data_IF_022034096987
#
_entry.id   IF_022034096987
#
_cell.length_a   1.000
_cell.length_b   1.000
_cell.length_c   1.000
_cell.angle_alpha   90.00
_cell.angle_beta   90.00
_cell.angle_gamma   90.00
#
_symmetry.space_group_name_H-M   'P 1'
#
loop_
_entity.id
_entity.type
_entity.pdbx_description
1 polymer ?
#
# COMPACT_ATOMS: atom_id res chain seq x y z
N UNK A 1 11.37 -17.45 -8.03
CA UNK A 1 12.03 -15.99 -7.28
C UNK A 1 11.32 -15.15 -7.46
N UNK A 2 10.81 -14.14 -6.52
CA UNK A 2 9.72 -13.24 -6.55
C UNK A 2 10.08 -12.35 -7.48
N UNK A 3 9.58 -11.55 -8.00
CA UNK A 3 9.73 -10.71 -9.06
C UNK A 3 10.00 -9.13 -8.21
N UNK A 4 11.20 -8.87 -8.32
CA UNK A 4 12.02 -7.17 -7.57
C UNK A 4 10.95 -5.91 -8.84
N UNK A 5 10.28 -5.35 -8.31
CA UNK A 5 9.74 -4.49 -8.64
C UNK A 5 10.50 -3.44 -8.79
N UNK A 6 10.63 -2.28 -6.97
CA UNK A 6 11.48 -1.55 -6.84
C UNK A 6 12.38 -1.69 -5.94
N UNK A 7 13.08 -1.00 -6.19
CA UNK A 7 14.37 -0.58 -5.01
C UNK A 7 14.83 0.80 -4.73
N UNK A 8 14.50 0.72 -3.12
CA UNK A 8 15.13 2.16 -2.62
C UNK A 8 16.98 1.88 -1.77
N UNK A 9 17.05 3.45 -1.32
CA UNK A 9 18.44 2.65 -0.40
C UNK A 9 18.20 1.68 0.44
N UNK A 10 16.94 1.44 1.28
CA UNK A 10 17.56 0.38 2.30
C UNK A 10 16.14 -0.93 2.13
N UNK A 11 15.33 -0.25 1.65
CA UNK A 11 14.14 -1.79 1.00
C UNK A 11 14.06 -2.00 -0.58
N UNK A 12 13.75 -3.32 -0.55
CA UNK A 12 13.71 -3.98 -1.60
C UNK A 12 11.85 -4.19 -1.69
N UNK A 13 11.24 -3.66 -2.64
CA UNK A 13 9.88 -4.51 -2.85
C UNK A 13 9.29 -4.92 -4.29
N UNK A 14 8.60 -6.34 -4.06
CA UNK A 14 8.93 -7.20 -4.70
C UNK A 14 7.33 -8.00 -4.88
N UNK A 15 7.12 -8.35 -6.21
CA UNK A 15 5.95 -9.38 -6.03
C UNK A 15 6.31 -10.21 -4.60
N UNK A 16 4.63 -10.36 -4.16
CA UNK A 16 4.62 -11.85 -3.16
C UNK A 16 4.40 -12.81 -4.20
N UNK A 17 5.11 -14.14 -3.61
CA UNK A 17 4.77 -15.36 -3.69
C UNK A 17 4.48 -16.16 -2.52
N UNK A 18 3.79 -17.33 -2.78
CA UNK A 18 3.61 -18.32 -2.04
C UNK A 18 4.08 -18.46 -0.57
N UNK A 19 5.56 -18.27 -0.47
CA UNK A 19 6.49 -18.43 0.04
C UNK A 19 6.47 -17.49 1.63
N UNK A 20 5.84 -16.76 1.06
CA UNK A 20 5.52 -15.35 2.01
C UNK A 20 4.29 -15.73 3.17
N UNK A 21 3.49 -16.86 2.86
CA UNK A 21 2.06 -16.93 3.84
C UNK A 21 2.16 -16.66 4.97
N UNK A 22 3.60 -17.46 5.48
CA UNK A 22 3.92 -16.74 7.41
C UNK A 22 4.00 -15.67 7.74
N UNK A 23 4.64 -15.05 6.90
CA UNK A 23 4.47 -13.25 6.94
C UNK A 23 3.42 -12.82 6.99
N UNK A 24 2.52 -13.08 5.87
CA UNK A 24 0.80 -12.64 5.58
C UNK A 24 0.38 -12.85 7.21
N UNK A 25 0.66 -14.20 7.64
CA UNK A 25 0.17 -14.41 9.11
C UNK A 25 0.25 -13.92 10.17
N UNK A 26 1.66 -13.42 10.25
CA UNK A 26 2.48 -12.56 11.11
C UNK A 26 1.42 -11.13 10.80
N UNK A 27 1.70 -10.45 9.53
CA UNK A 27 1.54 -8.91 9.45
C UNK A 27 -0.45 -8.78 9.58
N UNK A 28 -1.24 -10.11 9.56
CA UNK A 28 -2.45 -9.44 9.20
C UNK A 28 -3.11 -9.70 10.60
N UNK A 29 -2.31 -10.36 11.64
CA UNK A 29 -2.71 -10.35 12.68
C UNK A 29 -2.03 -9.72 14.14
N UNK A 30 -1.46 -8.39 13.23
CA UNK A 30 -0.70 -7.77 13.90
C UNK A 30 -1.80 -6.88 15.01
N UNK A 31 -1.76 -6.61 16.38
CA UNK A 31 -3.02 -5.72 16.91
C UNK A 31 -3.48 -4.17 16.13
N UNK A 32 -2.08 -3.90 15.40
CA UNK A 32 -2.51 -2.67 14.85
C UNK A 32 -2.95 -2.53 13.44
N UNK A 33 -2.89 -3.39 12.98
CA UNK A 33 -3.93 -4.36 11.84
C UNK A 33 -5.52 -4.79 12.15
N UNK A 34 -5.55 -5.42 13.45
CA UNK A 34 -6.83 -5.61 13.74
C UNK A 34 -7.32 -4.60 13.88
N UNK A 35 -7.00 -3.48 14.60
CA UNK A 35 -7.42 -2.39 14.87
C UNK A 35 -8.07 -1.33 14.40
N UNK A 36 -7.37 -1.19 13.34
CA UNK A 36 -7.25 -0.43 11.75
C UNK A 36 -7.67 -0.65 10.63
N UNK A 37 -7.60 -2.12 10.68
CA UNK A 37 -8.10 -2.66 9.11
C UNK A 37 -9.19 -3.39 9.59
N UNK A 38 -8.92 -4.22 10.57
CA UNK A 38 -10.16 -5.53 10.82
C UNK A 38 -9.17 -7.14 10.32
N UNK A 39 -10.20 -7.31 11.07
CA UNK A 39 -9.83 -9.19 11.23
C UNK A 39 -10.45 -9.75 9.78
N UNK A 40 -9.62 -10.16 9.05
CA UNK A 40 -9.81 -11.06 7.53
C UNK A 40 -9.63 -12.38 7.67
N UNK A 41 -9.77 -13.24 8.43
CA UNK A 41 -9.79 -13.98 9.04
C UNK A 41 -8.31 -15.52 8.51
N UNK A 42 -7.58 -14.69 8.50
CA UNK A 42 -6.32 -15.14 7.60
C UNK A 42 -6.04 -15.72 9.41
N UNK A 43 -5.85 -16.84 9.52
CA UNK A 43 -4.98 -17.34 10.99
C UNK A 43 -4.29 -18.81 10.29
N UNK A 44 -4.17 -19.58 8.91
CA UNK A 44 -3.51 -20.48 8.93
C UNK A 44 -2.65 -20.20 7.54
N UNK A 45 -1.53 -21.13 7.65
CA UNK A 45 -0.50 -20.83 5.57
C UNK A 45 -1.68 -20.66 4.67
N UNK A 46 -2.47 -22.03 4.59
CA UNK A 46 -3.36 -22.13 3.62
C UNK A 46 -4.43 -20.52 3.49
N UNK A 47 -4.69 -20.01 4.42
CA UNK A 47 -5.82 -18.92 4.42
C UNK A 47 -5.06 -17.35 3.78
N UNK A 48 -3.51 -17.74 4.12
CA UNK A 48 -2.70 -16.46 3.54
C UNK A 48 -2.15 -16.77 1.84
N UNK A 49 -2.08 -18.41 1.82
CA UNK A 49 -1.78 -18.67 0.71
C UNK A 49 -2.83 -17.99 -0.28
N UNK A 50 -4.33 -17.82 0.17
CA UNK A 50 -5.65 -18.26 -0.65
C UNK A 50 -5.31 -16.20 -0.77
N UNK A 51 -5.29 -15.73 0.55
CA UNK A 51 -5.10 -14.10 0.31
C UNK A 51 -4.13 -13.54 -0.53
N UNK A 52 -2.84 -14.18 -0.67
CA UNK A 52 -1.93 -13.88 -1.70
C UNK A 52 -2.80 -14.09 -3.23
N UNK A 53 -2.91 -15.09 -3.23
CA UNK A 53 -3.25 -15.43 -4.71
C UNK A 53 -4.76 -14.89 -4.75
N UNK A 54 -5.80 -14.32 -4.43
CA UNK A 54 -6.85 -13.85 -4.74
C UNK A 54 -6.87 -12.35 -5.10
N UNK A 55 -5.74 -11.94 -4.33
CA UNK A 55 -5.52 -10.37 -3.95
C UNK A 55 -4.35 -9.63 -4.80
N UNK A 56 -3.15 -9.63 -4.01
CA UNK A 56 -1.97 -9.35 -4.89
C UNK A 56 -1.36 -9.52 -5.78
N UNK A 57 -1.42 -11.55 -6.29
CA UNK A 57 -1.18 -12.23 -7.17
C UNK A 57 -2.25 -11.83 -8.50
N UNK A 58 -3.65 -12.18 -8.25
CA UNK A 58 -4.68 -11.46 -8.79
C UNK A 58 -4.58 -9.95 -10.21
N UNK A 59 -4.20 -9.08 -8.59
CA UNK A 59 -4.35 -7.83 -9.20
C UNK A 59 -2.87 -7.73 -10.33
N UNK A 60 -1.80 -7.84 -9.79
CA UNK A 60 -0.65 -7.90 -10.80
C UNK A 60 -0.88 -8.79 -12.18
N UNK A 61 -1.70 -9.85 -12.04
CA UNK A 61 -2.17 -10.33 -13.47
C UNK A 61 -2.93 -9.28 -14.22
N UNK A 62 -4.11 -8.67 -13.75
CA UNK A 62 -5.13 -7.50 -13.87
C UNK A 62 -4.40 -6.48 -14.19
N UNK A 63 -3.95 -5.50 -13.72
CA UNK A 63 -3.57 -4.60 -13.60
C UNK A 63 -1.99 -4.13 -14.23
N UNK A 64 -1.58 -5.49 -13.66
CA UNK A 64 0.35 -4.86 -13.75
C UNK A 64 0.86 -4.27 -12.10
N UNK A 65 0.06 -4.20 -11.39
CA UNK A 65 0.45 -3.40 -10.84
C UNK A 65 -0.11 -4.25 -9.01
N UNK A 66 -0.05 -3.91 -7.62
CA UNK A 66 -0.49 -4.09 -6.64
C UNK A 66 -0.26 -4.03 -5.02
N UNK A 67 -0.33 -4.54 -4.14
CA UNK A 67 0.65 -4.47 -2.84
C UNK A 67 1.87 -5.37 -2.89
N UNK A 68 3.10 -4.86 -2.70
CA UNK A 68 4.13 -5.45 -3.00
C UNK A 68 4.40 -5.73 -1.09
N UNK A 69 5.66 -6.60 -1.38
CA UNK A 69 6.34 -7.21 -0.03
C UNK A 69 7.38 -6.22 -0.20
N UNK A 70 7.24 -5.50 1.14
CA UNK A 70 8.82 -4.53 1.72
C UNK A 70 10.01 -5.32 2.23
N UNK A 71 11.09 -5.74 1.67
CA UNK A 71 11.82 -6.44 2.99
C UNK A 71 13.29 -5.56 2.83
N UNK A 72 14.03 -5.63 3.72
CA UNK A 72 15.31 -4.94 4.10
C UNK A 72 15.75 -5.46 2.71
N UNK A 73 16.74 -4.92 1.79
CA UNK A 73 17.53 -5.08 0.63
C UNK A 73 18.65 -5.68 1.16
N UNK A 74 19.45 -5.42 2.73
CA UNK A 74 20.47 -6.41 2.48
C UNK A 74 20.40 -7.75 3.54
N UNK A 75 19.51 -7.83 4.20
CA UNK A 75 18.91 -8.98 4.76
C UNK A 75 17.96 -10.09 4.01
N UNK A 76 17.23 -9.60 3.41
CA UNK A 76 16.30 -10.11 2.99
C UNK A 76 14.80 -10.48 3.92
N UNK A 77 15.40 -9.43 4.96
CA UNK A 77 13.79 -9.56 6.29
C UNK A 77 12.76 -8.75 5.71
N UNK A 78 11.12 -9.51 5.67
CA UNK A 78 9.87 -8.61 5.26
C UNK A 78 10.01 -8.04 6.63
N UNK A 79 8.99 -6.80 6.05
CA UNK A 79 8.85 -5.76 7.13
C UNK A 79 7.01 -5.20 7.00
N UNK A 80 6.55 -5.60 5.67
CA UNK A 80 5.44 -5.34 5.57
C UNK A 80 5.44 -5.32 4.23
N UNK A 81 4.01 -4.55 3.52
CA UNK A 81 3.67 -4.36 2.18
C UNK A 81 3.42 -3.16 1.92
N UNK A 82 3.49 -2.57 1.02
CA UNK A 82 3.00 -1.30 0.52
C UNK A 82 2.44 -1.23 -1.39
N UNK A 83 1.81 -0.28 -1.34
CA UNK A 83 1.70 -0.21 -2.63
C UNK A 83 0.17 -0.20 -3.42
N UNK A 84 -0.12 -0.37 -4.65
CA UNK A 84 -1.15 0.30 -5.53
C UNK A 84 -2.54 -0.70 -5.08
N UNK A 85 -3.55 -0.24 -4.80
CA UNK A 85 -4.88 -1.01 -4.97
C UNK A 85 -5.96 -0.43 -5.83
N UNK A 86 -6.58 -1.21 -6.77
CA UNK A 86 -8.00 -0.64 -7.23
C UNK A 86 -8.98 -1.54 -6.54
N UNK A 87 -9.93 -0.71 -5.59
CA UNK A 87 -11.34 -1.22 -4.62
C UNK A 87 -12.20 -0.80 -6.39
N UNK A 88 -13.01 -1.68 -5.69
CA UNK A 88 -14.81 -1.30 -6.47
C UNK A 88 -15.47 -0.08 -5.93
N UNK A 89 -15.36 -0.18 -4.55
CA UNK A 89 -15.77 1.10 -4.01
C UNK A 89 -14.90 2.39 -4.14
N UNK A 90 -13.99 2.70 -4.87
CA UNK A 90 -13.20 3.91 -5.27
C UNK A 90 -13.09 4.28 -6.25
N UNK A 91 -12.85 5.41 -7.00
CA UNK A 91 -13.07 5.56 -8.11
C UNK A 91 -11.62 5.37 -9.10
N UNK A 92 -10.61 6.24 -8.11
CA UNK A 92 -9.02 6.35 -8.04
C UNK A 92 -8.69 5.32 -7.86
N UNK A 93 -7.30 4.93 -8.15
CA UNK A 93 -6.12 4.18 -6.94
C UNK A 93 -5.93 4.39 -5.64
N UNK A 94 -5.65 3.13 -4.98
CA UNK A 94 -5.60 3.43 -3.53
C UNK A 94 -4.35 3.24 -3.00
N UNK A 95 -3.46 4.17 -2.79
CA UNK A 95 -2.40 4.00 -2.09
C UNK A 95 -2.23 3.12 -0.25
N UNK A 96 -1.98 1.34 -0.29
CA UNK A 96 -1.75 1.11 0.67
C UNK A 96 -0.68 0.54 1.59
N UNK A 97 -0.34 0.50 2.93
CA UNK A 97 0.91 0.22 2.91
C UNK A 97 0.33 -0.20 4.77
N UNK A 98 1.24 -1.57 5.22
CA UNK A 98 0.90 -1.90 6.40
C UNK A 98 2.83 -2.17 6.87
N UNK A 99 3.27 -2.20 8.43
CA UNK A 99 4.25 -2.30 8.90
C UNK A 99 4.10 -3.33 9.68
N UNK A 100 5.29 -4.06 9.97
CA UNK A 100 5.19 -5.12 11.52
C UNK A 100 5.28 -3.89 12.41
N UNK A 101 4.83 -3.46 13.69
CA UNK A 101 4.66 -2.66 14.74
C UNK A 101 6.39 -2.40 15.36
N UNK A 102 7.02 -3.49 15.28
CA UNK A 102 8.56 -3.74 15.72
C UNK A 102 9.87 -2.89 14.51
N UNK A 103 9.22 -2.84 13.62
CA UNK A 103 9.93 -1.41 12.51
C UNK A 103 9.48 0.03 12.68
N UNK A 104 8.31 -0.03 13.38
CA UNK A 104 7.86 1.69 13.02
C UNK A 104 8.96 2.31 13.93
N UNK A 105 9.30 3.91 13.63
CA UNK A 105 9.36 5.05 13.64
C UNK A 105 11.08 4.87 12.31
N UNK A 106 11.57 3.78 12.08
CA UNK A 106 12.58 3.67 11.12
C UNK A 106 12.35 3.98 10.02
N UNK A 107 11.05 5.32 9.75
CA UNK A 107 11.08 5.78 8.43
C UNK A 107 10.15 4.94 6.90
N UNK A 108 11.06 3.64 7.26
CA UNK A 108 10.43 2.44 6.00
C UNK A 108 9.06 2.99 5.37
N UNK A 109 8.01 3.09 5.86
CA UNK A 109 6.54 3.36 5.58
C UNK A 109 6.61 4.44 4.59
N UNK A 110 7.53 5.38 5.11
CA UNK A 110 7.36 6.51 4.44
C UNK A 110 8.53 6.58 2.91
N UNK A 111 9.53 5.61 2.98
CA UNK A 111 10.44 5.22 2.22
C UNK A 111 9.86 4.49 0.90
N UNK A 112 9.36 3.56 1.24
CA UNK A 112 8.21 2.29 0.20
C UNK A 112 6.99 3.25 -0.29
N UNK A 113 6.39 4.07 0.44
CA UNK A 113 5.18 4.83 -0.16
C UNK A 113 5.56 5.92 -1.06
N UNK A 114 6.76 6.60 -0.78
CA UNK A 114 7.18 7.42 -1.74
C UNK A 114 7.71 6.72 -3.27
N UNK A 115 8.64 5.67 -2.97
CA UNK A 115 9.08 4.81 -4.53
C UNK A 115 7.86 4.46 -4.83
N UNK A 116 6.64 4.06 -4.07
CA UNK A 116 5.36 3.35 -5.00
C UNK A 116 5.04 4.44 -5.77
N UNK A 117 4.70 5.65 -5.50
CA UNK A 117 4.33 7.41 -5.76
C UNK A 117 4.87 7.43 -6.86
N UNK A 118 6.37 7.97 -6.60
CA UNK A 118 7.27 7.87 -7.73
C UNK A 118 7.09 7.07 -9.07
N UNK A 119 6.71 5.16 -8.90
CA UNK A 119 6.84 4.30 -10.23
C UNK A 119 5.09 4.99 -10.41
N UNK A 120 4.40 4.97 -9.29
CA UNK A 120 2.88 5.41 -10.21
C UNK A 120 3.20 6.48 -11.33
N UNK A 121 3.48 7.68 -10.99
CA UNK A 121 3.44 8.74 -11.86
C UNK A 121 4.20 8.40 -12.59
N UNK A 122 5.41 7.75 -12.78
CA UNK A 122 6.31 7.85 -13.79
C UNK A 122 6.48 6.48 -15.14
N UNK A 123 5.81 5.54 -14.25
CA UNK A 123 5.69 4.01 -15.25
C UNK A 123 4.37 3.76 -14.92
N UNK A 124 3.26 3.59 -14.53
CA UNK A 124 1.78 3.41 -14.25
C UNK A 124 0.87 4.61 -14.96
N UNK A 125 1.48 6.22 -15.47
CA UNK A 125 1.12 6.92 -15.55
C UNK A 125 -0.53 7.51 -14.88
N UNK A 126 -0.41 7.14 -13.30
CA UNK A 126 -1.27 7.16 -12.96
C UNK A 126 -1.23 8.92 -12.03
N UNK A 127 -2.19 10.13 -12.34
CA UNK A 127 -2.23 11.10 -12.28
C UNK A 127 -2.42 11.27 -10.43
N UNK A 128 -3.63 10.49 -10.49
CA UNK A 128 -4.29 11.25 -9.24
C UNK A 128 -4.48 9.62 -8.63
N UNK A 129 -4.01 9.91 -7.09
CA UNK A 129 -4.11 8.54 -6.33
C UNK A 129 -4.86 9.05 -4.80
N UNK A 130 -5.42 8.17 -4.11
CA UNK A 130 -5.81 8.26 -2.85
C UNK A 130 -5.38 7.53 -1.49
N UNK A 131 -5.90 7.91 -0.87
CA UNK A 131 -5.46 6.78 0.44
C UNK A 131 -6.81 6.88 1.61
N UNK A 132 -7.15 5.87 2.03
CA UNK A 132 -7.97 5.50 2.96
C UNK A 132 -7.52 5.30 4.13
N UNK A 133 -8.03 5.81 5.59
CA UNK A 133 -7.50 5.60 6.48
C UNK A 133 -8.31 5.52 7.81
N UNK A 134 -8.22 4.67 8.65
CA UNK A 134 -9.20 5.03 10.18
C UNK A 134 -9.35 6.30 10.85
N UNK A 135 -10.28 7.20 11.27
CA UNK A 135 -10.40 8.32 11.67
C UNK A 135 -9.02 8.06 13.04
N UNK A 136 -9.32 7.12 13.74
CA UNK A 136 -7.93 6.99 14.82
C UNK A 136 -6.69 6.51 14.28
N UNK A 137 -6.56 6.12 13.53
CA UNK A 137 -5.09 6.02 12.74
C UNK A 137 -4.60 7.14 12.44
N UNK A 138 -4.15 7.97 13.43
CA UNK A 138 -3.18 9.36 13.66
C UNK A 138 -2.09 9.06 12.41
N UNK A 139 -1.13 7.72 12.87
CA UNK A 139 -0.18 7.64 12.56
C UNK A 139 -0.02 7.71 11.11
N UNK A 140 -0.86 6.78 10.12
CA UNK A 140 -1.00 6.85 8.72
C UNK A 140 -1.46 8.11 8.20
N UNK A 141 -2.44 8.80 9.45
CA UNK A 141 -3.26 10.33 8.76
C UNK A 141 -1.55 11.07 8.61
N UNK A 142 -0.69 11.06 9.75
CA UNK A 142 0.61 11.78 9.61
C UNK A 142 1.26 11.56 8.17
N UNK A 143 1.83 10.28 7.95
CA UNK A 143 2.63 9.85 7.17
C UNK A 143 1.77 10.19 5.59
N UNK A 144 0.27 9.94 5.46
CA UNK A 144 0.17 10.49 4.14
C UNK A 144 0.53 12.09 3.94
N UNK A 145 -0.23 12.32 4.71
CA UNK A 145 0.49 14.13 4.85
C UNK A 145 1.70 14.50 4.43
N UNK A 146 2.69 13.81 5.35
CA UNK A 146 4.06 13.98 5.22
C UNK A 146 4.89 13.23 3.38
N UNK A 147 3.82 12.83 2.78
CA UNK A 147 3.52 12.16 1.31
C UNK A 147 2.64 13.47 0.81
N UNK A 148 2.48 14.22 1.18
CA UNK A 148 1.65 15.22 0.34
C UNK A 148 0.38 15.48 -0.37
N UNK A 149 -0.30 13.88 0.66
CA UNK A 149 -2.00 13.80 0.59
C UNK A 149 -2.11 15.09 1.52
N UNK A 150 -3.67 15.69 0.56
CA UNK A 150 -4.75 16.44 1.31
C UNK A 150 -5.84 15.32 1.82
N UNK A 151 -6.47 16.07 2.72
CA UNK A 151 -7.94 15.40 3.41
C UNK A 151 -8.77 15.92 2.47
N UNK A 152 -9.62 14.93 1.78
CA UNK A 152 -11.05 15.19 1.09
C UNK A 152 -12.47 15.35 1.65
N UNK A 153 -12.47 14.34 2.23
CA UNK A 153 -14.04 13.81 3.14
C UNK A 153 -14.00 12.33 3.67
N UNK A 154 -14.94 11.91 4.33
CA UNK A 154 -15.09 10.73 4.76
C UNK A 154 -15.57 9.97 3.71
N UNK A 155 -15.69 8.93 3.43
CA UNK A 155 -16.32 7.80 2.90
C UNK A 155 -16.40 6.52 3.67
N UNK A 156 -18.22 6.21 3.36
CA UNK A 156 -18.95 5.00 3.92
C UNK A 156 -18.11 3.72 4.06
N UNK A 157 -17.91 2.89 4.92
CA UNK A 157 -17.24 1.86 4.78
C UNK A 157 -18.39 0.47 4.71
N UNK A 158 -18.23 -0.60 3.98
CA UNK A 158 -19.35 -1.53 4.10
C UNK A 158 -19.02 -2.53 5.41
N UNK A 159 -17.82 -2.18 5.99
CA UNK A 159 -17.40 -3.36 7.25
C UNK A 159 -17.41 -2.23 8.56
N UNK A 160 -17.76 -2.90 9.33
CA UNK A 160 -17.53 -2.13 10.81
C UNK A 160 -18.13 -0.62 11.23
N UNK A 161 -19.32 -0.07 9.95
CA UNK A 161 -19.97 1.16 10.46
C UNK A 161 -19.08 2.54 10.82
N UNK A 162 -17.86 2.56 10.65
CA UNK A 162 -17.33 3.66 10.43
C UNK A 162 -16.59 4.19 8.99
N UNK A 163 -16.87 5.71 9.25
CA UNK A 163 -16.76 6.35 7.75
C UNK A 163 -14.94 6.55 7.80
N UNK A 164 -14.10 6.32 7.35
CA UNK A 164 -12.84 6.42 6.98
C UNK A 164 -12.68 7.68 6.44
N UNK A 165 -11.37 8.26 6.56
CA UNK A 165 -11.50 9.49 6.49
C UNK A 165 -10.58 9.46 4.84
N UNK A 166 -10.86 9.92 3.61
CA UNK A 166 -10.09 10.19 2.13
C UNK A 166 -9.04 10.85 1.86
N UNK A 167 -7.86 10.33 1.58
CA UNK A 167 -6.79 11.69 1.60
C UNK A 167 -6.55 11.44 -0.19
N UNK A 168 -6.35 12.40 -0.70
CA UNK A 168 -5.99 12.41 -2.46
C UNK A 168 -4.60 13.31 -2.51
N UNK A 169 -3.70 12.68 -3.52
CA UNK A 169 -2.70 13.53 -4.01
C UNK A 169 -2.87 14.16 -5.80
N UNK A 170 -2.75 14.76 -6.38
CA UNK A 170 -2.66 14.09 -7.55
C UNK A 170 -1.35 15.44 -8.09
N UNK A 171 -0.80 14.46 -8.86
CA UNK A 171 0.54 14.34 -9.51
C UNK A 171 0.42 16.30 -10.72
N UNK A 172 1.10 17.32 -10.46
CA UNK A 172 1.18 17.96 -11.60
C UNK A 172 1.23 17.71 -13.06
N UNK A 173 0.18 17.17 -13.58
CA UNK A 173 0.28 17.16 -15.26
C UNK A 173 1.41 18.16 -15.72
N UNK A 174 2.49 17.17 -16.37
CA UNK A 174 3.10 17.60 -17.23
C UNK A 174 2.47 18.26 -18.55
N UNK A 175 1.86 19.10 -18.03
CA UNK A 175 1.25 19.91 -19.90
C UNK A 175 2.23 21.15 -19.44
N UNK A 176 3.33 20.72 -20.42
CA UNK A 176 4.49 21.73 -21.07
C UNK A 176 4.15 21.66 -22.44
N UNK A 177 3.51 21.62 -23.05
CA UNK A 177 3.15 21.50 -24.39
C UNK A 177 2.27 23.28 -24.91
N UNK A 178 3.29 23.92 -25.63
CA UNK A 178 2.57 25.13 -26.37
C UNK A 178 2.14 26.24 -26.02
N UNK A 179 3.50 26.84 -25.14
CA UNK A 179 3.19 28.01 -26.28
C UNK A 179 4.28 28.63 -26.58
N UNK A 180 4.77 28.28 -27.94
CA UNK A 180 5.68 29.21 -28.82
C UNK A 180 4.82 29.75 -29.91
N UNK A 181 4.30 30.72 -30.03
CA UNK A 181 4.73 31.65 -31.45
C UNK A 181 5.18 33.19 -31.01
#
# INVERSE_FOLDING_TARGET
>A
MSTRVLQTQRLTLRHFDLNDAAFIVELLNEPSWLQHIGDKGIKTSSDAERYIQDGPLAMYARLGFGLYLVELTDSGEPLGMCGLIKRDTLQDVDLGFAFLSRVWGNGYAYEAAAAVMSYAATRLRIDRIVAITSQTNQASGKLLRKLGFTFEHLVATTVGGQDLMLYSITSPSSDTSSQLL
#
